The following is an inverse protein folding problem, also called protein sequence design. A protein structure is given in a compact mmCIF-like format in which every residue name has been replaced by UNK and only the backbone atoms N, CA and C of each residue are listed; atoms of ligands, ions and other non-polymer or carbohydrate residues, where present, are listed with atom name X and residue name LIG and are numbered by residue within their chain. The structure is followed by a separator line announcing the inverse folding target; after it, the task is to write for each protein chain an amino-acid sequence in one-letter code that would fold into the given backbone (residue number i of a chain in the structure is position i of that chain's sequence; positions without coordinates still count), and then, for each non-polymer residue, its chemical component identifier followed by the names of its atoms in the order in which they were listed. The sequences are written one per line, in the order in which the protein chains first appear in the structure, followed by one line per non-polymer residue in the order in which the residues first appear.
data_IF_087923710844
#
_entry.id   IF_087923710844
#
_cell.length_a   1.000
_cell.length_b   1.000
_cell.length_c   1.000
_cell.angle_alpha   90.00
_cell.angle_beta   90.00
_cell.angle_gamma   90.00
#
_symmetry.space_group_name_H-M   'P 1'
#
loop_
_entity.id
_entity.type
_entity.pdbx_description
1 polymer ?
#
# COMPACT_ATOMS: atom_id res chain seq x y z
N UNK A 1 27.21 -11.93 12.65
CA UNK A 1 26.22 -10.62 12.88
C UNK A 1 24.78 -10.47 12.35
N UNK A 2 24.40 -10.63 13.25
CA UNK A 2 22.80 -10.94 12.81
C UNK A 2 21.97 -9.97 11.79
N UNK A 3 21.39 -10.17 10.70
CA UNK A 3 20.80 -9.73 9.42
C UNK A 3 19.37 -9.76 9.64
N UNK A 4 18.81 -8.85 10.22
CA UNK A 4 16.75 -8.79 10.24
C UNK A 4 16.26 -9.22 8.66
N UNK A 5 17.26 -8.76 7.70
CA UNK A 5 16.14 -8.89 6.15
C UNK A 5 17.57 -9.26 5.07
N UNK A 6 16.77 -10.66 4.50
CA UNK A 6 18.08 -10.89 3.56
C UNK A 6 18.64 -9.67 2.04
N UNK A 7 17.31 -8.77 1.93
CA UNK A 7 17.55 -8.05 1.58
C UNK A 7 18.35 -6.31 1.83
N UNK A 8 18.43 -6.38 3.23
CA UNK A 8 18.56 -5.08 4.20
C UNK A 8 17.32 -3.58 4.29
N UNK A 9 16.48 -4.73 3.68
CA UNK A 9 15.20 -3.88 2.98
C UNK A 9 15.56 -2.92 2.11
N UNK A 10 15.56 -3.00 0.89
CA UNK A 10 16.01 -2.47 0.02
C UNK A 10 15.54 -3.58 -1.14
N UNK A 11 15.18 -2.77 -2.55
CA UNK A 11 14.45 -3.92 -3.46
C UNK A 11 15.68 -4.26 -4.68
N UNK A 12 16.97 -3.42 -4.51
CA UNK A 12 17.90 -3.39 -4.99
C UNK A 12 18.66 -4.28 -5.12
N UNK A 13 18.89 -5.49 -6.52
CA UNK A 13 19.85 -6.45 -6.66
C UNK A 13 20.71 -6.37 -7.54
N UNK A 14 22.18 -6.32 -7.39
CA UNK A 14 23.09 -6.43 -8.51
C UNK A 14 23.90 -4.93 -8.63
N UNK A 15 22.99 -4.15 -8.55
CA UNK A 15 23.55 -2.72 -8.86
C UNK A 15 23.89 -1.96 -7.78
N UNK A 16 25.39 -1.38 -7.18
CA UNK A 16 25.42 0.02 -6.62
C UNK A 16 24.50 0.73 -5.95
N UNK A 17 24.29 1.73 -6.69
CA UNK A 17 23.01 2.61 -6.07
C UNK A 17 22.10 2.85 -6.91
N UNK A 18 21.22 3.66 -6.80
CA UNK A 18 20.22 4.18 -7.30
C UNK A 18 19.69 5.42 -7.06
N UNK A 19 19.00 5.93 -7.98
CA UNK A 19 18.59 7.44 -7.78
C UNK A 19 17.71 7.83 -6.47
N UNK A 20 17.95 9.11 -6.11
CA UNK A 20 17.10 9.85 -4.85
C UNK A 20 16.23 10.37 -5.51
N UNK A 21 14.85 10.12 -4.42
CA UNK A 21 13.89 10.41 -3.95
C UNK A 21 13.54 11.58 -3.38
N UNK A 22 12.70 12.32 -3.49
CA UNK A 22 12.22 12.97 -2.26
C UNK A 22 10.75 12.38 -1.20
N UNK A 23 10.86 12.30 -0.32
CA UNK A 23 9.68 12.12 1.25
C UNK A 23 8.54 13.19 0.28
N UNK A 24 7.36 12.50 0.57
CA UNK A 24 6.15 13.93 0.14
C UNK A 24 6.21 14.28 1.26
N UNK A 25 6.30 13.90 2.80
CA UNK A 25 5.91 14.48 4.34
C UNK A 25 7.33 15.66 4.73
N UNK A 26 8.27 14.96 4.61
CA UNK A 26 9.39 15.29 5.79
C UNK A 26 10.24 15.28 4.63
N UNK A 27 10.28 16.04 3.30
CA UNK A 27 11.35 16.15 2.24
C UNK A 27 12.59 15.45 2.51
N UNK A 28 12.78 14.90 3.22
CA UNK A 28 14.28 14.01 3.32
C UNK A 28 14.37 13.15 1.89
N UNK A 29 16.05 13.23 1.02
CA UNK A 29 15.96 12.80 0.12
C UNK A 29 16.40 11.12 0.05
N UNK A 30 15.70 9.69 -0.28
CA UNK A 30 15.78 8.42 0.09
C UNK A 30 16.15 7.89 -1.33
N UNK A 31 16.85 6.93 -0.98
CA UNK A 31 17.29 6.47 -2.21
C UNK A 31 15.90 5.35 -2.90
N UNK A 32 15.44 5.51 -3.97
CA UNK A 32 14.38 5.09 -4.67
C UNK A 32 14.02 3.03 -4.28
N UNK A 33 14.96 2.33 -4.30
CA UNK A 33 14.60 1.36 -3.69
C UNK A 33 14.21 1.10 -2.52
N UNK A 34 14.66 2.17 -1.27
CA UNK A 34 14.53 2.24 0.24
C UNK A 34 13.26 2.77 0.52
N UNK A 35 12.81 3.84 -0.59
CA UNK A 35 11.73 4.49 -0.34
C UNK A 35 10.43 3.58 -0.45
N UNK A 36 8.89 3.97 0.09
CA UNK A 36 7.93 3.27 0.39
C UNK A 36 7.24 4.05 -0.34
N UNK A 37 7.05 3.53 -1.77
CA UNK A 37 6.08 3.98 -2.72
C UNK A 37 4.89 3.55 -3.03
N UNK A 38 3.61 4.37 -2.60
CA UNK A 38 1.77 4.27 -2.54
C UNK A 38 1.32 5.04 -3.63
N UNK A 39 0.94 3.81 -4.65
CA UNK A 39 0.17 4.64 -6.18
C UNK A 39 -0.97 4.58 -5.77
N UNK A 40 -2.23 5.87 -5.79
CA UNK A 40 -2.85 5.89 -5.50
C UNK A 40 -3.98 6.41 -6.70
N UNK A 41 -4.99 6.19 -7.37
CA UNK A 41 -6.05 6.84 -7.78
C UNK A 41 -6.82 7.82 -7.48
N UNK A 42 -6.40 9.39 -7.91
CA UNK A 42 -7.15 10.33 -7.32
C UNK A 42 -8.67 10.67 -9.00
N UNK A 43 -9.27 10.70 -8.47
CA UNK A 43 -10.41 11.68 -9.09
C UNK A 43 -10.07 12.91 -8.48
N UNK A 44 -10.29 14.27 -9.85
CA UNK A 44 -10.92 15.62 -8.87
C UNK A 44 -12.06 15.82 -8.25
N UNK A 45 -13.64 15.05 -8.42
CA UNK A 45 -14.04 14.91 -7.90
C UNK A 45 -14.46 13.66 -6.45
N UNK A 46 -14.47 13.98 -5.32
CA UNK A 46 -14.73 13.14 -4.26
C UNK A 46 -16.04 12.85 -3.70
N UNK A 47 -16.18 11.32 -3.46
CA UNK A 47 -17.61 10.92 -2.73
C UNK A 47 -19.06 10.74 -3.59
N UNK A 48 -19.81 11.69 -3.04
CA UNK A 48 -21.37 11.28 -3.60
C UNK A 48 -21.41 11.70 -4.73
N UNK A 49 -20.90 13.12 -5.25
CA UNK A 49 -20.96 13.50 -6.03
C UNK A 49 -20.41 13.29 -7.42
N UNK A 50 -19.14 12.39 -7.18
CA UNK A 50 -18.40 11.81 -8.09
C UNK A 50 -19.70 10.51 -8.87
N UNK A 51 -20.64 9.97 -8.02
CA UNK A 51 -21.46 8.80 -8.12
C UNK A 51 -22.74 9.46 -8.76
N UNK A 52 -23.22 10.86 -8.19
CA UNK A 52 -24.11 11.39 -9.33
C UNK A 52 -23.91 11.91 -10.53
N UNK A 53 -22.56 12.67 -10.74
CA UNK A 53 -22.46 12.59 -11.83
C UNK A 53 -21.50 11.84 -12.99
N UNK A 54 -20.83 10.59 -12.21
CA UNK A 54 -21.28 9.60 -13.36
C UNK A 54 -22.48 8.93 -13.87
N UNK A 55 -23.45 8.89 -12.67
CA UNK A 55 -24.93 8.43 -13.26
C UNK A 55 -25.69 9.31 -14.40
N UNK A 56 -25.59 10.55 -14.09
CA UNK A 56 -25.90 11.75 -15.04
C UNK A 56 -25.15 11.66 -16.39
N UNK A 57 -24.32 10.44 -16.43
CA UNK A 57 -23.33 10.09 -18.12
C UNK A 57 -22.20 11.04 -18.05
N UNK A 58 -21.79 11.42 -16.97
CA UNK A 58 -20.28 12.81 -17.12
C UNK A 58 -19.52 11.74 -16.90
N UNK A 59 -17.99 12.05 -17.38
CA UNK A 59 -17.26 10.72 -17.20
C UNK A 59 -15.81 11.55 -16.15
N UNK A 60 -15.72 10.69 -15.16
CA UNK A 60 -14.79 11.58 -14.18
C UNK A 60 -13.35 10.99 -14.24
N UNK A 61 -12.17 11.56 -14.50
CA UNK A 61 -11.36 11.60 -15.21
C UNK A 61 -10.16 10.78 -13.72
N UNK A 62 -9.60 9.94 -13.87
CA UNK A 62 -8.89 9.29 -12.78
C UNK A 62 -7.35 8.97 -12.81
N UNK A 63 -6.63 10.29 -12.08
CA UNK A 63 -5.34 10.07 -12.73
C UNK A 63 -4.54 9.51 -11.63
N UNK A 64 -3.07 8.58 -11.90
CA UNK A 64 -2.60 8.23 -11.15
C UNK A 64 -1.63 8.96 -10.51
N UNK A 65 -1.40 8.95 -8.66
CA UNK A 65 -0.46 9.55 -8.05
C UNK A 65 0.58 8.94 -7.74
N UNK A 66 1.27 8.96 -7.72
CA UNK A 66 2.17 7.96 -7.08
C UNK A 66 2.71 8.94 -5.74
N UNK A 67 3.07 8.56 -4.26
CA UNK A 67 3.78 9.27 -3.17
C UNK A 67 4.86 8.24 -3.16
N UNK A 68 6.39 8.98 -2.90
CA UNK A 68 7.48 8.40 -1.61
C UNK A 68 7.10 8.99 -0.71
N UNK A 69 7.42 7.57 0.33
CA UNK A 69 7.92 8.40 1.35
C UNK A 69 8.69 7.42 2.51
N UNK A 70 9.34 8.40 3.29
CA UNK A 70 10.28 8.15 4.23
C UNK A 70 9.84 6.68 5.39
N UNK A 71 10.72 5.54 5.66
CA UNK A 71 10.74 4.85 6.63
C UNK A 71 9.87 5.18 7.83
N UNK A 72 10.41 6.34 8.48
CA UNK A 72 10.04 6.76 9.75
C UNK A 72 8.07 8.00 9.60
N UNK A 73 8.56 8.20 8.20
CA UNK A 73 7.08 8.84 8.15
C UNK A 73 6.10 7.60 7.99
N UNK A 74 6.10 6.29 7.39
CA UNK A 74 5.52 5.32 6.41
C UNK A 74 4.96 4.68 8.09
N UNK A 75 5.94 4.67 8.97
CA UNK A 75 5.43 3.93 10.28
C UNK A 75 4.21 4.37 10.92
N UNK A 76 5.15 6.41 10.82
CA UNK A 76 4.10 7.04 12.13
C UNK A 76 2.54 7.24 11.42
N UNK A 77 2.43 7.46 10.03
CA UNK A 77 0.89 7.62 9.62
C UNK A 77 0.50 6.08 9.59
N UNK A 78 0.82 5.26 9.88
CA UNK A 78 0.62 3.64 9.66
C UNK A 78 0.27 2.75 8.03
N UNK A 79 0.92 3.41 7.50
CA UNK A 79 1.02 2.98 6.00
C UNK A 79 1.92 1.36 6.04
N UNK A 80 2.82 1.76 6.85
CA UNK A 80 3.14 0.38 7.35
C UNK A 80 3.02 -0.33 8.69
N UNK A 81 3.37 -0.76 9.10
CA UNK A 81 3.21 -1.83 10.02
C UNK A 81 4.37 -2.35 10.56
N UNK A 82 4.89 -2.55 11.95
CA UNK A 82 5.80 -4.29 12.33
C UNK A 82 5.45 -5.34 12.27
N UNK A 83 5.59 -6.19 11.57
CA UNK A 83 5.22 -7.57 11.66
C UNK A 83 6.41 -8.72 12.16
N UNK A 84 5.74 -9.68 12.61
CA UNK A 84 6.55 -10.79 13.51
C UNK A 84 7.59 -11.61 11.91
N UNK A 85 8.58 -12.20 12.59
CA UNK A 85 9.60 -12.26 11.92
C UNK A 85 9.35 -13.54 10.80
N UNK A 86 8.51 -14.46 10.70
CA UNK A 86 7.39 -14.97 10.17
C UNK A 86 7.01 -14.44 8.65
N UNK A 87 6.44 -13.32 9.30
CA UNK A 87 5.14 -12.96 8.43
C UNK A 87 6.34 -11.78 7.57
N UNK A 88 7.50 -11.32 7.32
CA UNK A 88 8.34 -10.45 7.17
C UNK A 88 8.66 -10.96 5.27
N UNK A 89 8.61 -12.74 5.64
CA UNK A 89 8.94 -12.88 4.24
C UNK A 89 8.13 -12.76 3.44
N UNK A 90 6.48 -12.99 3.51
CA UNK A 90 5.42 -12.99 2.80
C UNK A 90 5.37 -11.69 2.10
N UNK A 91 5.39 -11.56 0.81
CA UNK A 91 5.58 -10.55 -0.11
C UNK A 91 3.96 -10.00 -0.34
N UNK A 92 2.91 -10.76 -0.21
CA UNK A 92 1.28 -9.91 -0.06
C UNK A 92 1.06 -10.48 1.08
N UNK A 93 0.39 -9.71 2.09
CA UNK A 93 -0.48 -9.98 3.02
C UNK A 93 -1.66 -10.59 2.51
N UNK A 94 -1.76 -12.02 2.90
CA UNK A 94 -3.17 -12.92 2.03
C UNK A 94 -4.69 -11.64 2.39
N UNK A 95 -5.52 -11.94 1.68
CA UNK A 95 -6.40 -10.63 1.84
C UNK A 95 -7.52 -11.32 2.93
N UNK A 96 -7.89 -10.78 3.76
CA UNK A 96 -8.75 -11.35 4.45
C UNK A 96 -10.13 -12.04 3.57
N UNK A 97 -10.32 -12.80 3.95
CA UNK A 97 -10.96 -13.81 2.85
C UNK A 97 -12.84 -12.84 3.83
N UNK A 98 -13.50 -11.90 3.19
CA UNK A 98 -14.84 -11.60 3.43
C UNK A 98 -15.36 -12.39 2.77
N UNK A 99 -16.29 -13.27 3.70
CA UNK A 99 -17.27 -14.16 3.42
C UNK A 99 -16.81 -15.62 4.80
N UNK A 100 -17.98 -15.72 6.07
CA UNK A 100 -18.21 -16.40 6.73
C UNK A 100 -19.16 -17.18 6.11
N UNK A 101 -18.92 -18.93 5.41
CA UNK A 101 -19.91 -19.41 5.30
C UNK A 101 -21.20 -19.90 5.25
N UNK A 102 -22.39 -18.96 5.06
CA UNK A 102 -23.23 -19.47 5.75
C UNK A 102 -24.23 -20.71 5.51
N UNK A 103 -23.21 -21.48 5.19
CA UNK A 103 -23.80 -23.24 4.72
C UNK A 103 -23.84 -23.37 6.18
N UNK A 104 -23.91 -23.41 7.40
CA UNK A 104 -23.88 -23.56 8.83
C UNK A 104 -25.50 -23.14 9.07
N UNK A 105 -26.01 -22.30 9.36
CA UNK A 105 -27.35 -22.07 9.54
C UNK A 105 -28.61 -22.62 8.95
N UNK A 106 -29.04 -23.30 7.80
CA UNK A 106 -30.05 -24.33 7.15
C UNK A 106 -30.34 -25.61 7.32
N UNK A 107 -29.69 -26.28 8.53
CA UNK A 107 -29.20 -27.50 8.73
C UNK A 107 -30.35 -27.76 10.33
N UNK A 108 -30.92 -26.49 11.33
CA UNK A 108 -31.65 -26.84 12.25
C UNK A 108 -32.61 -26.49 11.97
N UNK A 109 -33.40 -26.43 11.16
CA UNK A 109 -34.73 -25.95 10.85
C UNK A 109 -35.28 -27.32 9.75
N UNK A 110 -35.37 -27.87 10.28
CA UNK A 110 -36.58 -29.48 10.17
C UNK A 110 -36.90 -30.08 11.57
#
# INVERSE_FOLDING_TARGET
MPKKRKNRGRRLSGAGHEGLVQCTLCGASIPADKAIKETRWVSPIRGQISYELEKQGTYVSKKPVTKYYCISCAIHRGIVRPRAEEDRKLTRMPKAQKGIPLKFLKKQII
#
